data_IF_925698090622
#
_entry.id   IF_925698090622
#
_cell.length_a   1.000
_cell.length_b   1.000
_cell.length_c   1.000
_cell.angle_alpha   90.00
_cell.angle_beta   90.00
_cell.angle_gamma   90.00
#
_symmetry.space_group_name_H-M   'P 1'
#
loop_
_entity.id
_entity.type
_entity.pdbx_description
1 polymer ?
#
# COMPACT_ATOMS: atom_id res chain seq x y z
N UNK A 1 4.42 33.34 12.02
CA UNK A 1 3.32 32.28 11.83
C UNK A 1 3.09 32.03 13.28
N UNK A 2 2.03 32.10 14.15
CA UNK A 2 1.74 32.32 15.73
C UNK A 2 1.38 30.71 15.93
N UNK A 3 1.65 30.08 16.40
CA UNK A 3 1.83 28.46 16.61
C UNK A 3 0.29 28.56 17.94
N UNK A 4 0.41 29.73 18.90
CA UNK A 4 -0.49 29.46 19.96
C UNK A 4 -1.72 29.16 19.25
N UNK A 5 -2.32 30.37 17.80
CA UNK A 5 -3.18 30.26 17.61
C UNK A 5 -3.44 29.05 16.58
N UNK A 6 -2.33 28.64 15.78
CA UNK A 6 -2.81 27.12 14.78
C UNK A 6 -3.07 26.03 16.23
N UNK A 7 -2.67 26.02 17.05
CA UNK A 7 -3.44 24.92 17.69
C UNK A 7 -4.64 25.35 18.76
N UNK A 8 -5.02 26.56 19.08
CA UNK A 8 -6.23 26.97 19.05
C UNK A 8 -7.34 26.71 18.20
N UNK A 9 -6.64 26.98 16.91
CA UNK A 9 -7.93 26.90 15.51
C UNK A 9 -8.17 25.21 15.48
N UNK A 10 -7.38 24.53 15.84
CA UNK A 10 -7.81 23.00 15.58
C UNK A 10 -7.92 22.49 16.62
N UNK A 11 -8.01 23.01 17.52
CA UNK A 11 -8.50 22.15 18.74
C UNK A 11 -10.03 22.86 18.70
N UNK A 12 -10.34 24.15 18.38
CA UNK A 12 -11.86 24.71 18.38
C UNK A 12 -12.51 24.22 16.49
N UNK A 13 -12.11 23.76 16.36
CA UNK A 13 -12.62 23.56 14.95
C UNK A 13 -12.97 24.94 14.15
N UNK A 14 -11.87 25.59 14.35
CA UNK A 14 -12.02 26.58 13.38
C UNK A 14 -11.54 27.18 12.39
N UNK A 15 -10.64 26.02 11.88
CA UNK A 15 -10.34 26.05 10.38
C UNK A 15 -11.07 25.14 9.72
N UNK A 16 -10.98 25.48 8.24
CA UNK A 16 -11.73 24.33 7.71
C UNK A 16 -11.05 23.63 7.11
N UNK A 17 -9.55 23.40 7.06
CA UNK A 17 -8.22 22.67 7.15
C UNK A 17 -8.55 21.40 7.76
N UNK A 18 -9.25 21.57 8.99
CA UNK A 18 -9.25 20.60 9.75
C UNK A 18 -10.22 19.45 9.51
N UNK A 19 -10.89 19.20 8.68
CA UNK A 19 -12.06 18.56 7.86
C UNK A 19 -11.62 18.61 6.28
N UNK A 20 -9.98 18.99 5.89
CA UNK A 20 -9.71 19.14 4.42
C UNK A 20 -9.71 17.26 3.81
N UNK A 21 -8.79 16.85 4.43
CA UNK A 21 -8.96 15.38 4.30
C UNK A 21 -10.08 14.22 4.82
N UNK A 22 -10.44 13.44 4.31
CA UNK A 22 -11.16 12.68 4.76
C UNK A 22 -11.21 11.70 5.30
N UNK A 23 -9.89 11.20 5.06
CA UNK A 23 -8.73 9.81 5.77
C UNK A 23 -8.89 10.28 7.26
N UNK A 24 -8.84 11.37 7.85
CA UNK A 24 -8.36 11.78 9.02
C UNK A 24 -9.47 12.38 9.46
N UNK A 25 -9.64 12.21 11.35
CA UNK A 25 -10.44 12.70 11.88
C UNK A 25 -9.41 13.64 13.05
N UNK A 26 -10.49 14.46 14.01
CA UNK A 26 -9.84 15.17 14.79
C UNK A 26 -9.33 14.37 16.04
N UNK A 27 -7.95 14.66 15.91
CA UNK A 27 -7.35 13.64 16.91
C UNK A 27 -6.34 14.19 17.62
N UNK A 28 -5.16 13.65 18.33
CA UNK A 28 -3.96 14.28 18.93
C UNK A 28 -2.80 14.02 17.37
N UNK A 29 -2.74 13.09 16.81
CA UNK A 29 -2.59 12.56 15.15
C UNK A 29 -2.75 13.86 14.81
N UNK A 30 -4.36 13.86 14.58
CA UNK A 30 -4.30 14.97 13.27
C UNK A 30 -3.88 16.55 13.44
N UNK A 31 -3.98 16.75 15.00
CA UNK A 31 -3.07 18.09 15.15
C UNK A 31 -1.66 18.25 14.85
N UNK A 32 -0.84 17.10 14.66
CA UNK A 32 0.34 16.79 14.53
C UNK A 32 0.16 17.24 13.09
N UNK A 33 0.06 16.31 12.63
CA UNK A 33 -0.47 16.34 10.71
C UNK A 33 -0.91 17.80 10.30
N UNK A 34 -1.44 18.59 10.97
CA UNK A 34 -1.93 20.04 10.88
C UNK A 34 -0.77 20.42 11.02
N UNK A 35 -0.73 20.88 12.17
CA UNK A 35 0.83 21.60 12.36
C UNK A 35 1.52 21.19 11.09
N UNK A 36 2.22 20.30 11.42
CA UNK A 36 3.45 19.98 10.38
C UNK A 36 3.12 20.46 9.18
N UNK A 37 1.84 19.99 8.40
CA UNK A 37 1.91 20.51 7.13
C UNK A 37 1.88 21.81 6.81
N UNK A 38 1.60 22.93 7.97
CA UNK A 38 1.48 23.85 7.53
C UNK A 38 2.73 24.58 7.64
N UNK A 39 3.61 24.14 8.43
CA UNK A 39 4.85 24.42 8.55
C UNK A 39 5.70 24.01 7.39
N UNK A 40 5.49 22.94 7.12
CA UNK A 40 6.35 22.22 5.56
C UNK A 40 5.82 23.31 4.16
N UNK A 41 4.43 23.11 4.31
CA UNK A 41 4.18 24.47 3.18
C UNK A 41 4.51 25.85 3.28
N UNK A 42 4.77 26.18 4.18
CA UNK A 42 5.08 27.63 4.32
C UNK A 42 6.87 27.21 3.47
N UNK A 43 7.80 26.27 4.54
CA UNK A 43 9.19 26.33 3.61
C UNK A 43 9.05 25.84 2.30
N UNK A 44 8.16 25.34 1.58
CA UNK A 44 8.31 25.01 0.28
C UNK A 44 8.09 26.39 -0.66
N UNK A 45 6.81 27.12 0.18
CA UNK A 45 6.35 28.05 -0.97
C UNK A 45 7.56 29.47 -0.59
N UNK A 46 8.07 29.57 0.70
CA UNK A 46 9.36 30.70 1.07
C UNK A 46 10.40 30.65 0.76
N UNK A 47 11.12 29.19 0.61
CA UNK A 47 12.39 28.82 0.52
C UNK A 47 12.95 27.96 -0.23
N UNK A 48 12.20 26.87 -1.06
CA UNK A 48 12.48 26.10 -2.08
C UNK A 48 11.88 26.71 -3.55
N UNK A 49 10.62 27.27 -3.64
CA UNK A 49 10.22 27.33 -4.99
C UNK A 49 10.19 28.95 -4.93
N UNK A 50 10.56 29.45 -6.41
CA UNK A 50 10.64 30.99 -6.87
C UNK A 50 9.35 31.74 -6.23
N UNK A 51 9.33 33.07 -6.05
CA UNK A 51 8.08 33.63 -6.44
C UNK A 51 7.48 33.70 -6.56
N UNK A 52 7.37 33.97 -8.52
CA UNK A 52 6.68 33.39 -9.56
C UNK A 52 5.49 32.30 -8.93
N UNK A 53 6.20 31.16 -8.72
CA UNK A 53 5.75 29.85 -8.25
C UNK A 53 4.50 30.21 -7.41
N UNK A 54 4.98 30.08 -6.45
CA UNK A 54 4.20 30.65 -4.62
C UNK A 54 3.18 31.70 -5.22
N UNK A 55 3.51 32.67 -5.95
CA UNK A 55 2.60 33.40 -6.46
C UNK A 55 0.99 32.87 -7.11
N UNK A 56 1.57 32.08 -8.22
CA UNK A 56 1.06 31.44 -9.14
C UNK A 56 -0.02 30.83 -8.48
N UNK A 57 0.39 29.79 -7.33
CA UNK A 57 -0.64 28.95 -6.26
C UNK A 57 -0.96 29.64 -5.46
N UNK A 58 -0.98 31.00 -4.84
CA UNK A 58 -1.45 31.63 -4.05
C UNK A 58 -2.74 32.00 -4.55
N UNK A 59 -2.24 32.97 -5.95
CA UNK A 59 -3.69 33.33 -6.85
C UNK A 59 -4.43 32.35 -7.37
N UNK A 60 -4.60 30.73 -7.32
CA UNK A 60 -4.86 30.06 -7.71
C UNK A 60 -5.08 29.83 -9.51
N UNK A 61 -3.88 30.20 -9.99
CA UNK A 61 -3.21 29.94 -11.43
C UNK A 61 -2.82 28.60 -11.26
N UNK A 62 -2.24 27.94 -10.69
CA UNK A 62 -1.57 26.63 -10.29
C UNK A 62 -1.92 26.04 -9.08
N UNK A 63 -2.21 24.57 -8.87
CA UNK A 63 -2.57 24.01 -7.69
C UNK A 63 -1.23 23.01 -7.58
N UNK A 64 -0.54 23.19 -6.77
CA UNK A 64 0.81 22.60 -5.83
C UNK A 64 -0.02 21.71 -5.26
N UNK A 65 0.13 20.24 -5.65
CA UNK A 65 -0.21 18.90 -4.65
C UNK A 65 0.72 18.87 -3.36
N UNK A 66 0.33 18.41 -2.31
CA UNK A 66 1.01 17.85 -1.36
C UNK A 66 1.70 18.55 -0.61
N UNK A 67 2.02 20.08 -0.40
CA UNK A 67 2.90 20.76 0.11
C UNK A 67 2.99 20.68 1.99
N UNK A 68 1.86 19.68 2.23
CA UNK A 68 2.13 19.58 3.70
C UNK A 68 3.38 18.11 3.93
N UNK A 69 3.58 17.74 2.64
CA UNK A 69 4.96 16.70 2.67
C UNK A 69 6.29 17.45 2.52
N UNK A 70 7.35 17.09 3.32
CA UNK A 70 8.80 17.32 2.19
C UNK A 70 9.59 16.06 1.96
N UNK A 71 8.68 15.57 1.14
CA UNK A 71 9.04 14.07 0.48
C UNK A 71 8.86 13.66 -0.86
N UNK A 72 8.91 12.65 -1.51
CA UNK A 72 8.17 12.19 -2.86
C UNK A 72 6.60 12.38 -2.80
N UNK A 73 6.09 12.14 -3.63
CA UNK A 73 4.56 12.08 -3.58
C UNK A 73 4.36 10.40 -3.69
N UNK A 74 4.14 9.77 -4.54
CA UNK A 74 3.58 8.30 -4.95
C UNK A 74 4.74 7.29 -5.03
N UNK A 75 5.01 6.27 -4.67
CA UNK A 75 6.00 5.04 -5.09
C UNK A 75 5.39 4.04 -5.15
N UNK A 76 5.35 3.21 -6.43
CA UNK A 76 5.81 2.07 -6.50
C UNK A 76 7.32 0.73 -6.39
N UNK A 77 7.02 -0.21 -5.74
CA UNK A 77 7.91 -1.14 -5.06
C UNK A 77 8.02 -2.30 -5.68
N UNK A 78 9.08 -2.42 -5.89
CA UNK A 78 9.66 -3.95 -6.88
C UNK A 78 9.59 -4.79 -5.45
N UNK A 79 8.15 -5.75 -5.54
CA UNK A 79 7.91 -7.45 -4.92
C UNK A 79 9.24 -8.21 -4.98
N UNK A 80 9.44 -8.27 -5.93
CA UNK A 80 11.15 -9.67 -5.93
C UNK A 80 12.11 -8.99 -5.63
N UNK A 81 12.55 -7.40 -5.09
CA UNK A 81 13.66 -7.14 -4.51
C UNK A 81 13.05 -7.59 -3.21
N UNK A 82 12.57 -7.42 -2.48
CA UNK A 82 11.65 -7.67 -1.16
C UNK A 82 11.96 -8.79 -0.89
N UNK A 83 11.38 -9.57 -1.78
CA UNK A 83 11.32 -11.72 -1.50
C UNK A 83 13.29 -11.70 -1.87
N UNK A 84 14.10 -11.44 -2.54
CA UNK A 84 15.40 -11.24 -2.38
C UNK A 84 15.55 -10.90 -0.96
N UNK A 85 16.22 -9.96 -0.91
CA UNK A 85 16.44 -9.55 0.17
C UNK A 85 16.31 -9.06 1.29
N UNK A 86 14.87 -9.04 1.86
CA UNK A 86 14.16 -9.13 2.94
C UNK A 86 14.01 -7.62 3.15
N UNK A 87 13.20 -7.29 4.52
CA UNK A 87 13.05 -6.05 4.52
C UNK A 87 14.32 -5.31 5.54
N UNK A 88 14.94 -4.19 4.64
CA UNK A 88 16.13 -4.17 4.80
C UNK A 88 16.67 -2.44 4.64
N UNK A 89 18.43 -2.35 5.14
CA UNK A 89 18.54 -1.03 3.99
C UNK A 89 18.65 0.37 5.13
N UNK A 90 18.70 -0.03 5.86
CA UNK A 90 18.45 1.76 7.12
C UNK A 90 19.50 1.48 8.30
N UNK A 91 20.45 1.99 8.59
CA UNK A 91 21.35 1.74 9.40
C UNK A 91 20.80 1.98 10.95
N UNK A 92 21.24 1.04 11.94
CA UNK A 92 20.57 1.08 13.04
C UNK A 92 19.04 0.67 13.46
N UNK A 93 18.77 0.15 12.29
CA UNK A 93 17.14 -0.25 12.18
C UNK A 93 16.86 -1.82 12.20
N UNK A 94 16.48 -2.43 13.04
CA UNK A 94 16.30 -3.98 12.71
C UNK A 94 15.53 -4.30 11.18
N UNK A 95 16.47 -5.96 10.76
CA UNK A 95 16.16 -5.68 9.48
C UNK A 95 15.68 -7.12 9.48
N UNK A 96 14.69 -7.53 8.79
CA UNK A 96 14.27 -9.24 8.47
C UNK A 96 14.99 -9.80 7.57
N UNK A 97 15.20 -11.03 7.08
CA UNK A 97 16.34 -11.78 6.14
C UNK A 97 14.65 -11.94 5.58
N UNK A 98 14.87 -12.66 3.92
CA UNK A 98 14.19 -12.95 2.99
C UNK A 98 12.89 -13.60 3.43
N UNK A 99 11.82 -13.48 3.44
CA UNK A 99 10.51 -14.21 4.00
C UNK A 99 10.85 -16.09 3.35
N UNK A 100 9.82 -16.84 4.24
CA UNK A 100 9.93 -18.81 3.57
C UNK A 100 9.05 -19.14 3.41
N UNK A 101 8.16 -18.43 4.48
CA UNK A 101 6.41 -18.60 4.44
C UNK A 101 5.79 -17.78 3.78
N UNK A 102 4.58 -18.15 3.68
CA UNK A 102 3.65 -17.24 3.33
C UNK A 102 2.78 -16.40 4.38
N UNK A 103 2.67 -16.34 5.42
CA UNK A 103 2.73 -15.68 6.79
C UNK A 103 3.60 -14.71 6.54
N UNK A 104 4.86 -14.99 6.86
CA UNK A 104 6.08 -14.07 6.76
C UNK A 104 5.68 -12.89 5.82
N UNK A 105 5.82 -13.57 4.35
CA UNK A 105 5.99 -12.30 3.48
C UNK A 105 4.81 -11.64 3.48
N UNK A 106 3.66 -12.01 3.97
CA UNK A 106 2.13 -10.91 4.03
C UNK A 106 3.03 -10.17 4.77
N UNK A 107 3.47 -10.39 6.28
CA UNK A 107 3.85 -9.55 7.36
C UNK A 107 5.08 -8.98 7.05
N UNK A 108 6.33 -8.70 6.16
CA UNK A 108 6.59 -8.08 5.84
C UNK A 108 6.27 -6.93 4.58
N UNK A 109 5.27 -7.78 3.82
CA UNK A 109 4.34 -6.43 2.99
C UNK A 109 3.80 -5.36 3.97
N UNK A 110 3.36 -5.63 4.98
CA UNK A 110 2.37 -5.32 5.86
C UNK A 110 3.28 -4.15 6.39
N UNK A 111 4.54 -4.44 7.01
CA UNK A 111 5.46 -3.97 7.80
C UNK A 111 6.51 -2.73 6.68
N UNK A 112 6.27 -3.32 5.60
CA UNK A 112 7.28 -2.33 4.36
C UNK A 112 6.42 -1.31 3.75
N UNK A 113 5.01 -1.50 3.61
CA UNK A 113 4.46 -0.46 3.12
C UNK A 113 3.86 0.46 4.27
N UNK A 114 3.83 0.08 5.52
CA UNK A 114 3.20 1.05 7.07
C UNK A 114 4.53 1.87 7.10
N UNK A 115 6.32 1.27 6.83
CA UNK A 115 6.83 2.07 7.36
C UNK A 115 7.18 3.17 6.01
N UNK A 116 7.09 2.72 5.11
CA UNK A 116 7.41 3.92 3.78
C UNK A 116 6.24 4.66 3.16
N UNK A 117 4.66 4.34 3.30
CA UNK A 117 4.09 4.84 3.76
C UNK A 117 4.63 6.41 4.33
N UNK A 118 5.00 6.22 5.66
CA UNK A 118 5.61 7.70 6.27
C UNK A 118 6.49 8.29 5.67
N UNK A 119 7.72 7.79 4.90
CA UNK A 119 7.94 8.51 3.44
C UNK A 119 7.64 9.24 2.28
N UNK A 120 6.50 9.14 2.22
CA UNK A 120 5.79 9.32 0.77
C UNK A 120 4.44 10.07 1.31
N UNK A 121 4.06 11.00 0.54
CA UNK A 121 2.62 11.66 0.41
C UNK A 121 1.62 10.87 0.36
N UNK A 122 1.33 10.48 -0.85
CA UNK A 122 0.45 9.66 -1.15
C UNK A 122 0.56 8.10 -1.60
N UNK A 123 0.28 7.09 -2.56
CA UNK A 123 0.39 5.93 -2.62
C UNK A 123 1.55 5.92 -2.47
N UNK A 124 1.74 3.70 -1.74
CA UNK A 124 2.90 3.26 -2.16
C UNK A 124 2.43 1.67 -2.58
N UNK A 125 2.78 1.26 -3.56
CA UNK A 125 2.40 0.13 -4.48
C UNK A 125 3.10 -1.19 -4.38
N UNK A 126 2.65 -2.47 -4.63
CA UNK A 126 3.42 -3.53 -5.03
C UNK A 126 2.47 -3.95 -6.55
N UNK A 127 3.53 -4.27 -7.24
CA UNK A 127 2.97 -4.88 -8.69
C UNK A 127 3.18 -6.82 -8.30
N UNK A 128 2.30 -7.21 -9.23
CA UNK A 128 2.56 -8.75 -9.47
C UNK A 128 2.66 -9.43 -8.21
N UNK A 129 1.28 -9.04 -7.86
CA UNK A 129 1.63 -9.60 -5.85
C UNK A 129 1.04 -10.96 -5.89
N UNK A 130 -0.28 -11.14 -6.70
CA UNK A 130 -0.31 -12.82 -6.93
C UNK A 130 0.69 -13.55 -7.41
N UNK A 131 1.04 -12.96 -8.73
CA UNK A 131 2.33 -13.99 -9.43
C UNK A 131 3.48 -14.44 -8.56
N UNK A 132 4.08 -13.41 -7.79
CA UNK A 132 5.39 -13.42 -7.14
C UNK A 132 4.84 -14.04 -5.42
N UNK A 133 3.94 -13.81 -5.34
CA UNK A 133 3.18 -14.79 -3.86
C UNK A 133 2.59 -16.20 -4.04
N UNK A 134 2.49 -16.67 -5.18
CA UNK A 134 1.98 -17.76 -5.45
C UNK A 134 2.86 -18.77 -5.14
N UNK A 135 4.26 -18.86 -5.43
CA UNK A 135 4.90 -20.09 -5.09
C UNK A 135 5.19 -19.96 -3.28
N UNK A 136 5.08 -19.40 -2.60
CA UNK A 136 4.87 -19.64 -1.24
C UNK A 136 3.59 -20.43 -0.59
N UNK A 137 2.71 -20.32 -1.28
CA UNK A 137 1.31 -21.23 -1.24
C UNK A 137 1.59 -22.67 -1.21
N UNK A 138 2.40 -22.98 -2.75
CA UNK A 138 2.85 -24.39 -2.69
C UNK A 138 3.45 -24.64 -2.20
N UNK A 139 4.55 -24.27 -1.85
CA UNK A 139 6.02 -24.70 -0.87
C UNK A 139 5.25 -24.53 0.49
N UNK A 140 4.95 -24.03 1.37
CA UNK A 140 3.97 -24.33 2.34
C UNK A 140 3.09 -25.22 2.65
N UNK A 141 2.63 -25.72 1.50
CA UNK A 141 1.34 -26.92 1.18
C UNK A 141 -0.11 -26.13 1.94
N UNK A 142 -0.09 -25.26 1.24
CA UNK A 142 -1.36 -24.63 2.06
C UNK A 142 -2.67 -24.87 1.40
N UNK A 143 -3.59 -25.18 2.23
CA UNK A 143 -5.48 -25.47 1.57
C UNK A 143 -6.15 -23.86 1.33
N UNK A 144 -6.75 -24.20 0.39
CA UNK A 144 -7.58 -22.43 0.24
C UNK A 144 -7.70 -22.09 1.45
N UNK A 145 -8.76 -22.96 2.53
CA UNK A 145 -8.98 -22.03 3.90
C UNK A 145 -7.68 -21.64 4.39
N UNK A 146 -6.67 -21.92 4.24
CA UNK A 146 -5.27 -21.65 5.57
C UNK A 146 -4.99 -19.94 4.55
N UNK A 147 -5.68 -20.35 3.04
CA UNK A 147 -4.62 -19.07 1.94
C UNK A 147 -5.92 -18.17 2.65
N UNK A 148 -6.98 -18.17 2.59
CA UNK A 148 -7.90 -17.46 3.14
C UNK A 148 -7.83 -16.63 4.32
N UNK A 149 -7.77 -18.06 5.87
CA UNK A 149 -7.25 -16.68 6.99
C UNK A 149 -6.14 -15.97 6.58
N UNK A 150 -4.92 -16.39 6.07
CA UNK A 150 -3.56 -15.66 5.73
C UNK A 150 -3.92 -14.18 4.85
N UNK A 151 -4.50 -14.40 4.11
CA UNK A 151 -5.31 -12.87 3.37
C UNK A 151 -5.96 -12.18 4.27
N UNK A 152 -7.13 -13.06 4.90
CA UNK A 152 -7.29 -12.08 5.82
C UNK A 152 -6.83 -11.38 7.10
N UNK A 153 -5.83 -12.26 7.48
CA UNK A 153 -5.68 -11.10 8.61
C UNK A 153 -4.30 -10.49 7.84
N UNK A 154 -3.50 -10.48 6.93
CA UNK A 154 -3.00 -9.23 5.48
C UNK A 154 -4.37 -8.06 5.58
N UNK A 155 -5.22 -7.95 4.87
CA UNK A 155 -6.23 -7.47 4.58
C UNK A 155 -6.55 -6.73 5.79
N UNK A 156 -6.92 -7.55 7.21
CA UNK A 156 -7.39 -6.70 8.33
C UNK A 156 -5.92 -5.74 9.02
N UNK A 157 -5.15 -6.23 9.01
CA UNK A 157 -4.25 -5.32 9.28
C UNK A 157 -3.48 -4.22 8.40
N UNK A 158 -3.60 -4.75 6.85
CA UNK A 158 -3.57 -3.35 6.36
C UNK A 158 -4.70 -2.44 6.27
N UNK A 159 -5.75 -2.59 7.02
CA UNK A 159 -7.01 -2.01 7.46
C UNK A 159 -6.70 -1.01 8.84
N UNK A 160 -6.02 -1.11 9.39
CA UNK A 160 -5.80 -0.45 10.79
C UNK A 160 -4.99 0.77 10.96
N UNK A 161 -5.84 1.98 11.28
CA UNK A 161 -5.06 3.16 11.19
C UNK A 161 -4.25 3.55 11.95
N UNK A 162 -2.95 3.23 11.20
CA UNK A 162 -1.73 3.44 12.52
C UNK A 162 -0.99 4.57 11.99
N UNK A 163 -1.22 5.09 10.85
CA UNK A 163 -0.36 6.14 10.07
C UNK A 163 -0.94 7.27 10.88
N UNK A 164 0.35 8.65 10.80
CA UNK A 164 -0.05 9.71 11.10
C UNK A 164 -1.44 10.65 10.75
N UNK A 165 -2.30 11.35 11.66
CA UNK A 165 -3.19 11.45 11.29
C UNK A 165 -4.26 10.32 11.70
N UNK A 166 -3.98 9.02 12.20
CA UNK A 166 -4.79 8.21 12.31
C UNK A 166 -5.82 7.61 11.07
N UNK A 167 -4.62 7.58 10.00
CA UNK A 167 -4.98 6.87 8.28
C UNK A 167 -4.48 5.63 8.68
N UNK A 168 -5.63 4.81 7.69
CA UNK A 168 -4.90 3.27 7.15
C UNK A 168 -4.04 3.90 6.24
N UNK A 169 -2.69 2.83 5.64
CA UNK A 169 -1.67 3.33 4.47
C UNK A 169 -2.76 3.35 3.14
N UNK A 170 -2.55 4.49 2.56
CA UNK A 170 -3.01 4.49 1.30
C UNK A 170 -1.70 3.59 0.35
N UNK A 171 -2.48 2.36 0.10
CA UNK A 171 -1.45 1.13 -0.47
C UNK A 171 -2.67 0.68 -1.68
N UNK A 172 -1.80 0.44 -2.91
CA UNK A 172 -1.77 0.12 -3.77
C UNK A 172 -1.68 -1.98 -4.09
N UNK A 173 -2.66 -2.48 -4.92
CA UNK A 173 -1.71 -3.99 -5.37
C UNK A 173 -2.26 -4.52 -6.53
N UNK A 174 -1.41 -4.55 -7.27
CA UNK A 174 -1.90 -5.13 -8.83
C UNK A 174 -1.21 -6.58 -8.48
N UNK A 175 -2.92 -7.33 -9.52
CA UNK A 175 -2.83 -8.86 -9.74
C UNK A 175 -2.92 -8.93 -10.96
N UNK A 176 -2.11 -9.92 -11.40
CA UNK A 176 -2.04 -10.19 -13.33
C UNK A 176 -2.87 -11.49 -13.40
N UNK A 177 -3.68 -12.11 -12.79
CA UNK A 177 -4.17 -13.19 -13.17
C UNK A 177 -3.92 -14.56 -13.94
N UNK A 178 -2.55 -13.86 -14.37
CA UNK A 178 -2.00 -15.28 -15.23
C UNK A 178 -0.70 -14.65 -15.26
N UNK A 179 0.11 -15.76 -15.41
CA UNK A 179 1.60 -15.53 -15.20
C UNK A 179 2.12 -14.77 -16.38
N UNK A 180 2.61 -13.67 -15.84
CA UNK A 180 2.46 -12.54 -17.31
C UNK A 180 4.25 -13.18 -17.56
N UNK A 181 4.62 -13.12 -18.96
CA UNK A 181 5.77 -13.51 -19.63
C UNK A 181 6.88 -12.97 -19.43
N UNK A 182 6.97 -11.63 -18.40
CA UNK A 182 8.26 -11.43 -18.11
C UNK A 182 9.00 -12.01 -16.75
N UNK A 183 7.65 -13.00 -16.27
CA UNK A 183 8.34 -14.16 -14.95
C UNK A 183 7.86 -15.30 -14.95
N UNK A 184 7.13 -16.03 -16.26
CA UNK A 184 7.19 -17.26 -16.91
C UNK A 184 8.17 -18.13 -16.56
N UNK A 185 9.59 -17.72 -17.40
CA UNK A 185 10.63 -18.39 -17.07
C UNK A 185 11.79 -18.10 -16.35
N UNK A 186 11.44 -17.02 -15.54
CA UNK A 186 11.94 -16.93 -14.21
C UNK A 186 11.81 -18.31 -12.79
N UNK A 187 13.16 -18.68 -12.39
CA UNK A 187 12.90 -19.01 -11.01
C UNK A 187 12.45 -18.40 -10.10
N UNK A 188 11.53 -19.37 -9.14
CA UNK A 188 10.84 -18.73 -8.01
C UNK A 188 11.58 -18.16 -7.53
N UNK A 189 11.24 -17.47 -6.20
CA UNK A 189 12.31 -16.75 -4.98
C UNK A 189 11.21 -17.10 -3.62
N UNK A 190 12.16 -17.93 -2.71
CA UNK A 190 11.90 -18.35 -1.26
C UNK A 190 13.24 -18.50 -0.60
N UNK A 191 12.45 -17.71 0.76
CA UNK A 191 13.94 -17.31 1.15
C UNK A 191 14.97 -16.49 0.74
N UNK A 192 15.22 -15.98 0.27
CA UNK A 192 15.78 -14.86 -0.69
C UNK A 192 16.88 -16.18 -1.98
N UNK A 193 16.02 -17.03 -2.01
CA UNK A 193 17.01 -17.89 -2.85
C UNK A 193 16.16 -18.46 -3.92
N UNK A 194 16.99 -18.68 -5.29
CA UNK A 194 15.98 -19.35 -6.35
C UNK A 194 15.84 -20.88 -6.56
N UNK A 195 14.68 -20.96 -6.57
CA UNK A 195 14.24 -22.63 -6.88
C UNK A 195 14.07 -23.17 -8.40
N UNK A 196 14.19 -24.66 -8.16
CA UNK A 196 14.51 -24.97 -9.81
C UNK A 196 12.80 -24.82 -10.23
N UNK A 197 11.76 -24.57 -9.83
CA UNK A 197 10.25 -24.19 -10.74
C UNK A 197 10.63 -22.95 -11.33
N UNK A 198 9.50 -22.42 -11.96
CA UNK A 198 9.52 -21.25 -12.51
C UNK A 198 8.23 -20.59 -12.37
N UNK A 199 7.78 -19.30 -12.32
CA UNK A 199 6.26 -18.68 -12.06
C UNK A 199 5.68 -19.09 -13.01
N UNK A 200 5.63 -19.51 -14.21
CA UNK A 200 4.04 -20.26 -14.90
C UNK A 200 3.97 -21.68 -14.52
N UNK A 201 4.23 -22.23 -13.55
CA UNK A 201 3.94 -23.24 -12.85
C UNK A 201 3.27 -23.27 -11.86
N UNK A 202 2.72 -21.81 -11.62
CA UNK A 202 2.26 -21.43 -10.56
C UNK A 202 0.73 -20.77 -10.42
N UNK A 203 0.13 -20.92 -11.78
CA UNK A 203 -1.11 -20.51 -12.22
C UNK A 203 -2.42 -21.13 -11.18
N UNK A 204 -2.48 -22.73 -10.92
CA UNK A 204 -3.46 -22.42 -9.61
C UNK A 204 -3.26 -21.98 -8.33
N UNK A 205 -2.07 -21.74 -7.93
CA UNK A 205 -1.93 -20.68 -6.58
C UNK A 205 -2.04 -19.72 -6.96
N UNK A 206 -1.73 -19.09 -8.06
CA UNK A 206 -2.49 -17.42 -8.46
C UNK A 206 -4.07 -17.52 -8.28
N UNK A 207 -4.75 -18.74 -8.89
CA UNK A 207 -6.42 -18.46 -8.83
C UNK A 207 -6.71 -19.04 -7.21
N UNK A 208 -6.16 -19.72 -6.63
CA UNK A 208 -6.18 -19.73 -5.03
C UNK A 208 -5.97 -18.41 -4.46
N UNK A 209 -5.12 -17.59 -4.27
CA UNK A 209 -4.96 -16.29 -4.01
C UNK A 209 -5.80 -15.09 -4.10
N UNK A 210 -5.90 -15.17 -5.91
CA UNK A 210 -6.81 -14.06 -6.09
C UNK A 210 -8.41 -14.70 -5.28
N UNK A 211 -9.01 -15.80 -5.45
CA UNK A 211 -10.04 -16.20 -4.74
C UNK A 211 -10.32 -15.50 -3.83
N UNK A 212 -9.15 -16.02 -2.73
CA UNK A 212 -9.25 -15.65 -1.41
C UNK A 212 -9.09 -14.20 -1.01
N UNK A 213 -8.47 -13.34 -1.73
CA UNK A 213 -8.23 -11.85 -1.78
C UNK A 213 -9.40 -11.41 -1.97
N UNK A 214 -10.36 -11.48 -3.43
CA UNK A 214 -11.93 -11.22 -3.39
C UNK A 214 -12.91 -11.59 -2.49
N UNK A 215 -12.83 -12.64 -2.04
CA UNK A 215 -13.99 -13.26 -0.72
C UNK A 215 -13.39 -12.71 0.46
N UNK A 216 -12.60 -12.05 1.07
CA UNK A 216 -12.21 -11.40 2.17
C UNK A 216 -12.52 -10.17 1.71
N UNK A 217 -12.21 -9.37 0.62
CA UNK A 217 -12.99 -8.22 0.52
C UNK A 217 -14.68 -7.75 0.22
N UNK A 218 -14.85 -9.36 0.01
CA UNK A 218 -16.62 -8.80 -0.08
C UNK A 218 -17.25 -9.64 0.88
N UNK A 219 -17.04 -9.92 1.98
CA UNK A 219 -17.13 -10.17 3.36
C UNK A 219 -17.06 -8.84 4.53
N UNK A 220 -16.22 -7.86 3.95
CA UNK A 220 -15.78 -6.80 4.46
C UNK A 220 -15.25 -6.79 5.79
N UNK A 221 -15.45 -5.76 6.85
CA UNK A 221 -15.27 -5.26 8.53
C UNK A 221 -16.46 -6.32 8.91
N UNK A 222 -16.34 -6.45 10.24
CA UNK A 222 -17.04 -6.82 11.44
C UNK A 222 -18.57 -6.51 11.35
N UNK A 223 -18.90 -5.58 10.82
CA UNK A 223 -20.72 -5.19 10.27
C UNK A 223 -20.71 -4.85 8.86
N UNK A 224 -20.14 -5.52 7.89
CA UNK A 224 -20.27 -5.56 6.80
C UNK A 224 -19.98 -4.53 5.98
N UNK A 225 -18.66 -3.68 5.79
CA UNK A 225 -17.99 -2.18 5.53
C UNK A 225 -17.27 -3.00 4.86
N UNK A 226 -17.40 -2.36 3.45
CA UNK A 226 -16.03 -2.53 2.56
C UNK A 226 -14.41 -2.05 2.62
N UNK A 227 -13.85 -3.19 3.29
CA UNK A 227 -12.73 -2.58 3.20
C UNK A 227 -12.06 -1.79 2.13
N UNK A 228 -11.51 -0.39 2.66
CA UNK A 228 -10.59 0.43 1.55
C UNK A 228 -8.97 -0.01 1.08
N UNK A 229 -8.12 -1.11 2.15
CA UNK A 229 -7.19 -1.28 1.35
C UNK A 229 -6.82 -2.54 1.65
N UNK A 230 -5.99 -2.75 0.69
CA UNK A 230 -5.07 -2.41 -0.08
C UNK A 230 -6.22 -2.19 -1.64
N UNK A 231 -5.73 -1.26 -2.19
CA UNK A 231 -6.92 -1.28 -3.15
C UNK A 231 -6.41 -2.09 -4.27
N UNK A 232 -7.35 -2.79 -4.81
CA UNK A 232 -6.61 -3.71 -5.79
C UNK A 232 -6.64 -3.22 -7.30
N UNK A 233 -6.12 -3.94 -8.38
CA UNK A 233 -5.88 -3.41 -9.49
C UNK A 233 -5.38 -4.91 -10.45
N UNK A 234 -6.40 -5.03 -11.03
CA UNK A 234 -6.96 -6.02 -11.86
C UNK A 234 -6.19 -5.86 -13.27
N UNK A 235 -4.95 -6.59 -14.27
CA UNK A 235 -4.70 -6.19 -15.15
C UNK A 235 -5.44 -7.31 -16.34
N UNK A 236 -5.57 -6.47 -17.45
CA UNK A 236 -6.55 -6.92 -18.26
C UNK A 236 -5.60 -7.26 -19.46
N UNK A 237 -5.39 -8.20 -19.96
CA UNK A 237 -3.96 -8.30 -20.94
C UNK A 237 -5.43 -8.68 -22.35
N UNK A 238 -4.51 -9.01 -23.78
CA UNK A 238 -5.14 -9.19 -24.89
C UNK A 238 -5.61 -11.12 -24.68
N UNK A 239 -4.94 -11.69 -24.03
CA UNK A 239 -5.33 -13.21 -23.91
C UNK A 239 -6.50 -13.48 -21.94
N UNK A 240 -6.88 -12.17 -21.93
CA UNK A 240 -7.70 -12.16 -20.79
C UNK A 240 -8.97 -12.82 -20.87
N UNK A 241 -9.05 -14.44 -20.15
CA UNK A 241 -9.99 -15.25 -19.81
C UNK A 241 -11.38 -14.58 -19.60
N UNK A 242 -12.21 -13.79 -20.00
CA UNK A 242 -13.54 -13.38 -19.58
C UNK A 242 -14.71 -14.69 -18.99
N UNK A 243 -14.12 -15.77 -19.26
CA UNK A 243 -15.04 -16.97 -18.65
C UNK A 243 -14.65 -17.44 -17.43
N UNK A 244 -13.23 -17.03 -16.78
CA UNK A 244 -12.61 -17.56 -15.73
C UNK A 244 -13.75 -17.70 -14.37
N UNK A 245 -13.95 -18.44 -13.57
CA UNK A 245 -14.61 -18.39 -12.17
C UNK A 245 -14.49 -17.37 -11.51
N UNK A 246 -12.61 -16.54 -11.68
CA UNK A 246 -12.23 -15.60 -10.70
C UNK A 246 -12.70 -14.54 -11.46
N UNK A 247 -13.15 -14.00 -12.58
CA UNK A 247 -13.45 -12.92 -12.61
C UNK A 247 -15.03 -12.73 -13.35
N UNK A 248 -15.61 -14.04 -12.79
CA UNK A 248 -17.08 -14.17 -12.10
C UNK A 248 -17.53 -13.21 -10.99
N UNK A 249 -16.27 -13.89 -10.20
CA UNK A 249 -16.79 -13.60 -8.82
C UNK A 249 -15.79 -11.90 -8.70
N UNK A 250 -15.01 -11.64 -9.65
CA UNK A 250 -14.35 -10.11 -9.57
C UNK A 250 -15.53 -9.05 -9.69
N UNK A 251 -16.75 -9.71 -10.27
CA UNK A 251 -17.73 -8.79 -11.18
C UNK A 251 -18.77 -8.79 -10.02
N UNK A 252 -19.08 -9.50 -9.27
CA UNK A 252 -20.12 -9.58 -8.78
C UNK A 252 -19.81 -8.13 -7.44
#
# INVERSE_FOLDING_TARGET
>A
MDIKKLVEDYLNVRDWKVKENSNMSYSLQGLNQYLHSKIVKDYWLNVVYDQSIKQAHEEGWIHIHDLGSLSVYCVGWDLEDLLRVGFTGVPGKLTSRPARHFSAVLMQIVNFLYTLQGEAAGAVAFSNFDTLLAPFIRYDGLSFEEVKQRVQEFVFNMNVPTRVGFQTPFSNLTFDLSCPKIYEDKNVIIGGKEMPATYKEFEKEMEILNQAFIEVMMEGDGVGRPFTFPIPTYNITKNFNWNSTIIDLLME
#
